data_IF_344279635104
#
_entry.id   IF_344279635104
#
_cell.length_a   1.000
_cell.length_b   1.000
_cell.length_c   1.000
_cell.angle_alpha   90.00
_cell.angle_beta   90.00
_cell.angle_gamma   90.00
#
_symmetry.space_group_name_H-M   'P 1'
#
loop_
_entity.id
_entity.type
_entity.pdbx_description
1 polymer ?
#
# COMPACT_ATOMS: atom_id res chain seq x y z
N UNK A 1 51.93 4.30 2.89
CA UNK A 1 50.38 3.47 3.81
C UNK A 1 50.43 3.55 4.82
N UNK A 2 49.91 4.45 5.37
CA UNK A 2 49.46 4.70 6.94
C UNK A 2 48.13 3.87 6.85
N UNK A 3 47.29 3.63 7.98
CA UNK A 3 45.94 3.17 7.98
C UNK A 3 46.07 3.88 9.66
N UNK A 4 45.18 4.65 9.57
CA UNK A 4 44.49 5.48 10.32
C UNK A 4 43.52 4.71 11.36
N UNK A 5 43.63 4.23 12.59
CA UNK A 5 42.80 3.48 13.33
C UNK A 5 41.42 3.80 13.62
N UNK A 6 41.16 5.53 13.71
CA UNK A 6 39.71 5.87 13.96
C UNK A 6 38.80 5.55 13.14
N UNK A 7 39.30 4.49 11.92
CA UNK A 7 37.76 3.80 11.35
C UNK A 7 37.31 2.59 11.90
N UNK A 8 37.49 1.97 12.84
CA UNK A 8 37.11 1.16 13.26
C UNK A 8 36.27 1.55 14.51
N UNK A 9 34.58 1.26 13.72
CA UNK A 9 33.44 0.62 14.40
C UNK A 9 33.13 1.21 15.73
N UNK A 10 32.29 2.10 16.17
CA UNK A 10 31.35 2.33 17.10
C UNK A 10 29.63 1.19 16.96
N UNK A 11 29.49 0.21 16.55
CA UNK A 11 28.18 -0.28 16.33
C UNK A 11 27.45 -0.10 17.67
N UNK A 12 26.95 1.22 17.63
CA UNK A 12 25.90 1.94 18.32
C UNK A 12 24.37 1.78 17.31
N UNK A 13 24.01 1.04 17.15
CA UNK A 13 22.32 1.27 16.56
C UNK A 13 21.92 1.80 15.74
N UNK A 14 22.69 2.36 14.92
CA UNK A 14 22.17 3.97 14.23
C UNK A 14 22.58 3.33 12.61
N UNK A 15 22.01 3.11 11.96
CA UNK A 15 21.37 2.90 10.59
C UNK A 15 21.78 4.59 9.86
N UNK A 16 22.94 4.57 9.61
CA UNK A 16 23.92 5.35 8.57
C UNK A 16 23.19 5.06 7.27
N UNK A 17 22.51 5.79 7.12
CA UNK A 17 21.60 6.48 6.38
C UNK A 17 22.75 7.21 4.92
N UNK A 18 23.31 6.37 4.06
CA UNK A 18 24.52 7.13 3.59
C UNK A 18 23.83 8.57 2.34
N UNK A 19 24.04 9.51 3.04
CA UNK A 19 23.19 10.43 2.19
C UNK A 19 23.52 10.87 0.92
N UNK A 20 22.82 10.05 -0.25
CA UNK A 20 22.88 10.48 -1.68
C UNK A 20 22.22 8.92 -2.31
N UNK A 21 22.09 8.08 -1.38
CA UNK A 21 21.19 6.47 -2.25
C UNK A 21 20.21 6.10 -2.19
N UNK A 22 19.46 6.59 -1.00
CA UNK A 22 17.99 6.00 -0.88
C UNK A 22 16.94 7.06 -1.98
N UNK A 23 16.36 6.45 -1.88
CA UNK A 23 15.32 7.16 -2.31
C UNK A 23 14.63 8.18 -1.84
N UNK A 24 14.27 9.69 -2.11
CA UNK A 24 13.84 10.34 -1.06
C UNK A 24 12.37 9.74 -0.12
N UNK A 25 12.35 9.91 0.71
CA UNK A 25 11.03 9.11 1.92
C UNK A 25 9.75 9.61 1.31
N UNK A 26 8.94 8.98 1.84
CA UNK A 26 7.36 9.65 1.11
C UNK A 26 7.18 10.69 1.95
N UNK A 27 6.23 11.52 1.33
CA UNK A 27 5.58 12.43 2.12
C UNK A 27 4.33 12.10 3.19
N UNK A 28 3.53 11.71 2.28
CA UNK A 28 2.75 10.97 2.98
C UNK A 28 2.57 9.46 3.53
N UNK A 29 2.31 9.41 4.56
CA UNK A 29 2.53 7.95 5.12
C UNK A 29 1.52 7.04 5.00
N UNK A 30 1.56 5.99 4.75
CA UNK A 30 0.02 4.62 4.43
C UNK A 30 0.92 3.61 4.71
N UNK A 31 0.31 2.97 5.75
CA UNK A 31 0.34 1.99 6.45
C UNK A 31 -1.20 0.51 5.08
N UNK A 32 -0.38 0.17 4.58
CA UNK A 32 -1.47 -0.81 3.74
C UNK A 32 -0.63 -2.40 3.63
N UNK A 33 -1.57 -3.49 3.50
CA UNK A 33 -0.89 -4.84 3.05
C UNK A 33 -0.43 -4.76 1.46
N UNK A 34 0.61 -5.15 1.64
CA UNK A 34 1.42 -5.43 0.15
C UNK A 34 0.60 -6.33 -0.77
N UNK A 35 0.34 -7.49 -0.19
CA UNK A 35 -0.51 -8.66 -0.91
C UNK A 35 -1.84 -8.77 0.29
N UNK A 36 -3.21 -9.31 -0.57
CA UNK A 36 -4.35 -9.38 -0.13
C UNK A 36 -4.90 -10.67 -0.45
N UNK A 37 -5.65 -11.63 0.15
CA UNK A 37 -6.47 -12.74 -0.59
C UNK A 37 -7.58 -12.27 -0.75
N UNK A 38 -8.49 -12.61 -2.12
CA UNK A 38 -9.86 -12.39 -1.54
C UNK A 38 -10.53 -13.07 -2.67
N UNK A 39 -11.89 -13.97 -2.01
CA UNK A 39 -12.56 -14.61 -2.69
C UNK A 39 -13.38 -14.01 -3.80
N UNK A 40 -13.44 -14.51 -4.94
CA UNK A 40 -13.99 -14.20 -6.20
C UNK A 40 -15.91 -14.10 -6.04
N UNK A 41 -16.19 -12.92 -6.25
CA UNK A 41 -17.36 -12.80 -6.27
C UNK A 41 -17.76 -11.96 -4.81
N UNK A 42 -17.16 -11.86 -3.91
CA UNK A 42 -17.41 -11.76 -2.43
C UNK A 42 -17.08 -10.36 -2.33
N UNK A 43 -17.13 -9.59 -1.38
CA UNK A 43 -17.42 -8.14 -1.22
C UNK A 43 -16.16 -8.20 0.03
N UNK A 44 -15.01 -8.06 -0.01
CA UNK A 44 -13.69 -7.45 0.41
C UNK A 44 -13.63 -6.56 1.50
N UNK A 45 -12.56 -6.22 2.01
CA UNK A 45 -12.49 -4.80 2.71
C UNK A 45 -10.62 -4.94 2.93
N UNK A 46 -9.84 -3.62 2.83
CA UNK A 46 -9.16 -3.05 2.84
C UNK A 46 -8.92 -1.54 3.92
N UNK A 47 -7.93 -2.50 5.05
CA UNK A 47 -8.14 -0.91 6.06
C UNK A 47 -6.79 -0.40 5.63
N UNK A 48 -6.92 1.09 5.45
CA UNK A 48 -5.52 1.77 5.56
C UNK A 48 -5.65 3.05 6.72
N UNK A 49 -4.23 2.91 6.95
CA UNK A 49 -3.88 3.73 7.87
C UNK A 49 -3.10 4.92 7.21
N UNK A 50 -3.49 6.47 6.94
CA UNK A 50 -2.86 7.10 6.71
C UNK A 50 -2.43 8.28 7.70
N UNK A 51 -0.89 9.22 7.43
CA UNK A 51 -0.86 10.36 8.12
C UNK A 51 -0.34 11.74 7.27
N UNK A 52 -0.32 12.56 7.54
CA UNK A 52 -0.12 13.49 6.64
C UNK A 52 0.58 14.62 7.06
N UNK A 53 2.10 15.20 6.71
CA UNK A 53 2.66 16.30 7.86
C UNK A 53 1.69 17.24 7.66
N UNK A 54 2.48 17.98 9.00
CA UNK A 54 1.37 19.39 9.30
C UNK A 54 0.76 20.73 8.44
N UNK A 55 1.66 20.60 7.50
CA UNK A 55 1.61 21.45 6.88
C UNK A 55 1.33 21.49 5.80
N UNK A 56 0.01 19.83 5.19
CA UNK A 56 -0.18 19.51 3.94
C UNK A 56 -1.69 20.06 3.89
N UNK A 57 -1.85 20.23 2.35
CA UNK A 57 -3.40 20.90 2.29
C UNK A 57 -3.90 20.18 0.75
N UNK A 58 -5.06 19.88 0.72
CA UNK A 58 -5.68 19.18 -0.26
C UNK A 58 -5.79 17.92 -0.86
N UNK A 59 -5.16 17.06 0.19
CA UNK A 59 -4.86 15.62 0.46
C UNK A 59 -5.63 14.61 0.34
N UNK A 60 -5.67 13.90 -1.29
CA UNK A 60 -6.64 12.79 -1.21
C UNK A 60 -5.92 11.91 -1.12
N UNK A 61 -6.88 10.46 -1.71
CA UNK A 61 -6.15 9.51 -2.06
C UNK A 61 -7.36 8.99 -2.67
N UNK A 62 -6.87 8.62 -4.42
CA UNK A 62 -7.53 8.09 -5.62
C UNK A 62 -7.06 6.73 -5.79
N UNK A 63 -8.24 5.87 -6.08
CA UNK A 63 -8.14 4.49 -5.90
C UNK A 63 -8.17 4.07 -7.50
N UNK A 64 -7.18 3.41 -8.30
CA UNK A 64 -7.58 2.32 -9.38
C UNK A 64 -7.35 0.76 -9.34
N UNK A 65 -8.07 0.25 -10.08
CA UNK A 65 -7.97 -1.25 -10.14
C UNK A 65 -7.81 -1.68 -11.78
N UNK A 66 -7.48 -2.97 -11.46
CA UNK A 66 -7.15 -3.76 -12.81
C UNK A 66 -8.57 -4.01 -12.99
N UNK A 67 -9.22 -4.33 -14.21
CA UNK A 67 -10.56 -5.25 -14.66
C UNK A 67 -11.13 -5.66 -13.97
N UNK A 68 -10.29 -6.87 -13.33
CA UNK A 68 -10.87 -7.81 -12.55
C UNK A 68 -11.12 -7.79 -10.87
N UNK A 69 -10.60 -6.24 -10.88
CA UNK A 69 -11.49 -5.72 -9.30
C UNK A 69 -12.30 -4.60 -9.78
N UNK A 70 -13.68 -4.35 -8.78
CA UNK A 70 -14.17 -3.40 -8.91
C UNK A 70 -14.23 -2.98 -7.40
N UNK A 71 -14.53 -1.80 -7.38
CA UNK A 71 -14.23 -0.51 -6.11
C UNK A 71 -14.99 -0.23 -6.22
N UNK A 72 -15.77 0.15 -4.42
CA UNK A 72 -16.87 0.34 -4.18
C UNK A 72 -16.62 1.88 -4.32
N UNK A 73 -15.59 2.41 -3.76
CA UNK A 73 -15.22 4.22 -3.88
C UNK A 73 -14.00 4.21 -4.45
N UNK A 74 -13.87 5.67 -5.14
CA UNK A 74 -12.36 5.59 -5.90
C UNK A 74 -11.56 6.61 -5.01
N UNK A 75 -12.32 7.62 -4.59
CA UNK A 75 -11.93 8.77 -3.92
C UNK A 75 -11.62 9.18 -2.32
N UNK A 76 -11.36 10.00 -1.84
CA UNK A 76 -11.17 10.02 -0.42
C UNK A 76 -10.97 11.22 -0.14
N UNK A 77 -11.44 12.05 0.71
CA UNK A 77 -10.19 13.14 0.87
C UNK A 77 -10.52 12.97 2.72
N UNK A 78 -8.95 13.52 2.70
CA UNK A 78 -7.71 13.41 3.95
C UNK A 78 -7.93 14.32 4.76
N UNK A 79 -9.10 14.87 5.39
CA UNK A 79 -8.72 16.36 5.69
C UNK A 79 -7.90 16.24 7.01
N UNK A 80 -8.26 14.96 7.72
CA UNK A 80 -7.62 14.85 9.45
C UNK A 80 -6.14 14.38 9.10
N UNK A 81 -5.27 14.88 10.13
CA UNK A 81 -3.72 14.61 10.12
C UNK A 81 -3.42 13.10 9.66
N UNK A 82 -4.29 12.25 10.28
CA UNK A 82 -4.26 10.76 10.22
C UNK A 82 -5.77 10.27 10.64
N UNK A 83 -5.61 9.09 10.20
CA UNK A 83 -6.62 8.41 10.71
C UNK A 83 -6.70 6.99 9.45
N UNK A 84 -7.60 6.30 9.43
CA UNK A 84 -8.47 4.74 8.92
C UNK A 84 -9.00 4.91 7.27
N UNK A 85 -9.09 4.78 6.51
CA UNK A 85 -9.54 4.58 5.17
C UNK A 85 -10.43 2.92 5.25
N UNK A 86 -11.48 2.85 4.84
CA UNK A 86 -11.77 1.95 4.41
C UNK A 86 -11.85 1.59 3.21
N UNK A 87 -11.20 0.50 2.68
CA UNK A 87 -11.58 0.28 0.59
C UNK A 87 -12.23 -1.30 0.59
N UNK A 88 -13.90 -0.82 0.27
CA UNK A 88 -14.48 -2.19 -0.32
C UNK A 88 -13.96 -2.10 -1.97
N UNK A 89 -13.77 -3.32 -1.75
CA UNK A 89 -13.98 -3.96 -3.34
C UNK A 89 -14.00 -5.71 -3.85
N UNK A 90 -14.21 -6.00 -5.02
CA UNK A 90 -14.49 -7.02 -5.43
C UNK A 90 -14.06 -7.87 -6.22
N UNK A 91 -13.87 -8.84 -6.42
CA UNK A 91 -13.17 -9.63 -6.92
C UNK A 91 -13.79 -10.42 -8.34
N UNK A 92 -13.68 -9.97 -9.48
CA UNK A 92 -14.39 -10.71 -10.08
C UNK A 92 -14.28 -11.76 -11.30
N UNK A 93 -12.85 -11.81 -11.38
CA UNK A 93 -12.42 -12.70 -12.40
C UNK A 93 -10.73 -13.21 -11.70
N UNK A 94 -10.15 -14.28 -12.37
CA UNK A 94 -8.70 -14.75 -12.13
C UNK A 94 -7.99 -13.82 -12.73
N UNK A 95 -6.85 -14.09 -12.43
CA UNK A 95 -5.87 -13.41 -13.00
C UNK A 95 -4.86 -12.56 -12.31
N UNK A 96 -4.29 -11.59 -12.68
CA UNK A 96 -3.86 -10.19 -12.13
C UNK A 96 -4.71 -9.56 -11.57
N UNK A 97 -4.62 -9.17 -10.60
CA UNK A 97 -5.23 -8.15 -9.53
C UNK A 97 -4.65 -7.35 -8.72
N UNK A 98 -4.89 -6.05 -8.98
CA UNK A 98 -4.10 -4.91 -8.31
C UNK A 98 -5.11 -3.99 -7.71
N UNK A 99 -5.00 -3.17 -6.97
CA UNK A 99 -4.81 -2.14 -6.45
C UNK A 99 -4.29 -0.87 -6.13
N UNK A 100 -4.37 -0.32 -7.01
CA UNK A 100 -2.97 1.23 -7.17
C UNK A 100 -4.09 2.55 -6.32
N UNK A 101 -3.06 2.87 -5.27
CA UNK A 101 -3.56 3.70 -4.66
C UNK A 101 -2.72 5.16 -4.86
N UNK A 102 -2.90 6.29 -4.90
CA UNK A 102 -2.49 7.48 -5.71
C UNK A 102 -2.88 8.53 -4.40
N UNK A 103 -2.02 9.02 -3.71
CA UNK A 103 -1.72 9.77 -2.63
C UNK A 103 -1.16 11.82 -3.00
N UNK A 104 -2.19 12.31 -3.24
CA UNK A 104 -1.77 13.38 -3.80
C UNK A 104 -2.16 14.62 -3.04
N UNK A 105 -1.88 15.95 -3.03
CA UNK A 105 -1.81 17.18 -2.47
C UNK A 105 -0.83 17.51 -2.36
N UNK A 106 -0.37 19.02 -1.52
CA UNK A 106 0.11 20.10 -1.56
C UNK A 106 1.09 19.84 0.21
N UNK A 107 2.40 20.04 -0.03
CA UNK A 107 3.05 19.93 0.88
C UNK A 107 4.53 20.53 0.72
N UNK A 108 4.69 22.17 1.99
CA UNK A 108 5.61 22.96 1.54
C UNK A 108 5.25 23.65 0.38
N UNK A 109 4.13 24.35 0.21
CA UNK A 109 3.80 24.60 -1.38
C UNK A 109 4.24 23.81 -2.58
N UNK A 110 4.72 22.64 -2.98
CA UNK A 110 5.15 21.91 -3.79
C UNK A 110 3.92 21.00 -3.77
N UNK A 111 3.10 20.91 -5.41
CA UNK A 111 2.55 19.23 -5.53
C UNK A 111 2.74 18.11 -5.41
N UNK A 112 2.57 17.15 -4.29
CA UNK A 112 3.19 16.06 -3.92
C UNK A 112 2.49 14.79 -4.68
N UNK A 113 2.41 13.75 -5.33
CA UNK A 113 1.90 12.66 -5.94
C UNK A 113 3.22 11.38 -5.29
N UNK A 114 2.07 10.26 -5.12
CA UNK A 114 3.03 9.36 -4.41
C UNK A 114 1.53 8.17 -4.80
N UNK A 115 2.34 7.09 -5.65
CA UNK A 115 1.69 5.82 -6.07
C UNK A 115 1.97 4.89 -5.11
N UNK A 116 1.47 3.79 -4.64
CA UNK A 116 1.56 2.67 -4.10
C UNK A 116 0.52 1.43 -5.03
N UNK A 117 1.17 -0.04 -4.70
CA UNK A 117 -0.02 -0.48 -5.39
C UNK A 117 -0.05 -2.23 -4.12
N UNK A 118 -1.22 -2.79 -4.25
CA UNK A 118 -1.43 -3.72 -3.08
C UNK A 118 -2.10 -4.83 -4.21
N UNK A 119 -1.22 -5.87 -4.41
CA UNK A 119 -1.59 -7.01 -5.09
C UNK A 119 -2.97 -7.97 -4.37
N UNK A 120 -3.48 -8.39 -5.60
CA UNK A 120 -4.93 -9.30 -4.70
C UNK A 120 -4.83 -10.27 -5.69
N UNK A 121 -4.65 -11.48 -4.30
CA UNK A 121 -4.81 -12.41 -4.86
C UNK A 121 -6.28 -13.17 -4.87
N UNK A 122 -6.83 -13.55 -5.89
CA UNK A 122 -7.93 -14.46 -6.23
C UNK A 122 -7.65 -15.53 -5.21
N UNK A 123 -9.19 -16.25 -4.52
CA UNK A 123 -9.18 -17.77 -4.41
C UNK A 123 -10.42 -17.98 -5.21
N UNK A 124 -10.69 -18.78 -5.76
CA UNK A 124 -11.43 -19.38 -5.89
C UNK A 124 -12.72 -19.98 -4.69
N UNK A 125 -13.64 -19.94 -4.69
CA UNK A 125 -14.51 -21.00 -3.30
C UNK A 125 -14.73 -22.12 -4.09
N UNK A 126 -13.83 -23.70 -3.74
CA UNK A 126 -14.04 -24.45 -3.44
C UNK A 126 -15.43 -24.89 -3.26
N UNK A 127 -16.24 -24.97 -4.40
CA UNK A 127 -17.62 -25.89 -3.71
C UNK A 127 -16.84 -27.13 -3.05
N UNK A 128 -18.08 -27.25 -1.99
CA UNK A 128 -17.71 -28.69 -1.23
C UNK A 128 -17.59 -30.19 -1.97
N UNK A 129 -18.33 -30.04 -3.28
CA UNK A 129 -18.25 -31.64 -4.14
C UNK A 129 -16.90 -31.82 -5.03
N UNK A 130 -16.17 -31.27 -4.76
CA UNK A 130 -14.69 -31.81 -5.27
C UNK A 130 -13.97 -32.36 -3.96
N UNK A 131 -14.11 -32.34 -2.87
CA UNK A 131 -13.69 -33.11 -1.68
C UNK A 131 -13.81 -34.64 -1.63
N UNK A 132 -15.31 -35.43 -2.07
CA UNK A 132 -15.49 -36.62 -2.02
C UNK A 132 -14.91 -37.07 -3.03
N UNK A 133 -14.16 -36.64 -4.07
CA UNK A 133 -13.48 -37.37 -5.07
C UNK A 133 -12.04 -38.06 -4.39
N UNK A 134 -11.44 -37.73 -4.16
CA UNK A 134 -9.97 -38.14 -3.81
C UNK A 134 -9.95 -39.30 -2.40
N UNK A 135 -11.12 -39.86 -1.92
CA UNK A 135 -10.90 -40.96 -1.38
C UNK A 135 -11.78 -42.21 -2.20
N UNK A 136 -10.62 -42.56 -3.05
CA UNK A 136 -10.84 -44.19 -3.71
C UNK A 136 -10.04 -44.91 -3.71
#
# INVERSE_FOLDING_TARGET
>A
MYFNPDELGFVGGTIARMAGLAPAAPVFDLEYPQMTKAVIADNNEILINYSRPFFSKNVRLTLKSTNNVKLTKTNFELDDRSGIITIGYQVIGAGYNTITMIVSGVNKGETVSQSVQIYVRAIEELSEQELQVSER
#
